data_IF_901405939074
#
_entry.id   IF_901405939074
#
_cell.length_a   1.000
_cell.length_b   1.000
_cell.length_c   1.000
_cell.angle_alpha   90.00
_cell.angle_beta   90.00
_cell.angle_gamma   90.00
#
_symmetry.space_group_name_H-M   'P 1'
#
loop_
_entity.id
_entity.type
_entity.pdbx_description
1 polymer ?
#
# COMPACT_ATOMS: atom_id res chain seq x y z
N UNK A 1 -24.39 16.52 -7.14
CA UNK A 1 -23.36 15.39 -7.65
C UNK A 1 -21.83 15.73 -7.18
N UNK A 2 -21.69 15.34 -5.52
CA UNK A 2 -20.66 15.72 -4.71
C UNK A 2 -20.89 14.75 -3.66
N UNK A 3 -22.18 13.96 -3.39
CA UNK A 3 -22.11 12.82 -2.65
C UNK A 3 -21.57 11.56 -2.79
N UNK A 4 -21.69 10.95 -4.12
CA UNK A 4 -21.02 10.30 -4.64
C UNK A 4 -19.18 9.78 -4.64
N UNK A 5 -18.56 11.32 -5.18
CA UNK A 5 -17.26 11.71 -4.91
C UNK A 5 -16.74 11.05 -3.82
N UNK A 6 -17.45 12.08 -2.90
CA UNK A 6 -17.11 11.99 -0.95
C UNK A 6 -16.91 10.49 -0.67
N UNK A 7 -18.20 9.82 -0.73
CA UNK A 7 -18.15 8.50 -0.66
C UNK A 7 -17.10 7.93 -1.32
N UNK A 8 -16.87 7.87 -2.26
CA UNK A 8 -15.58 7.38 -3.00
C UNK A 8 -14.06 7.50 -2.14
N UNK A 9 -14.03 9.38 -1.98
CA UNK A 9 -12.98 10.01 -0.97
C UNK A 9 -12.69 9.43 0.24
N UNK A 10 -13.76 8.64 0.74
CA UNK A 10 -14.04 7.68 2.44
C UNK A 10 -13.45 6.54 1.96
N UNK A 11 -14.11 5.81 1.32
CA UNK A 11 -13.95 4.79 0.78
C UNK A 11 -12.56 3.95 0.07
N UNK A 12 -11.77 4.94 -0.45
CA UNK A 12 -10.27 5.27 -0.97
C UNK A 12 -9.85 4.85 0.26
N UNK A 13 -9.85 6.17 1.30
CA UNK A 13 -9.25 6.30 2.56
C UNK A 13 -9.28 5.05 3.42
N UNK A 14 -10.63 4.76 3.49
CA UNK A 14 -10.59 3.40 4.35
C UNK A 14 -10.11 1.96 3.54
N UNK A 15 -10.30 2.28 2.19
CA UNK A 15 -8.87 0.98 1.33
C UNK A 15 -7.77 0.81 1.23
N UNK A 16 -7.29 2.35 1.40
CA UNK A 16 -5.70 2.27 1.63
C UNK A 16 -5.14 2.15 2.91
N UNK A 17 -6.26 2.16 4.06
CA UNK A 17 -5.76 1.97 5.56
C UNK A 17 -5.79 0.62 5.65
N UNK A 18 -6.68 -0.03 5.03
CA UNK A 18 -6.91 -1.60 5.06
C UNK A 18 -5.52 -2.15 4.09
N UNK A 19 -5.62 -1.87 3.30
CA UNK A 19 -3.42 -2.31 2.24
C UNK A 19 -2.92 -2.20 3.31
N UNK A 20 -2.66 -0.75 3.92
CA UNK A 20 -1.25 -0.56 4.76
C UNK A 20 -1.90 -1.90 6.35
N UNK A 21 -2.43 -2.00 6.55
CA UNK A 21 -2.68 -2.21 8.06
C UNK A 21 -2.02 -4.02 7.36
N UNK A 22 -2.43 -4.73 6.35
CA UNK A 22 -2.03 -5.87 5.76
C UNK A 22 -0.42 -6.21 5.49
N UNK A 23 -0.11 -5.02 4.72
CA UNK A 23 1.11 -4.74 5.07
C UNK A 23 1.80 -4.75 5.96
N UNK A 24 1.99 -3.86 7.34
CA UNK A 24 2.49 -3.57 8.81
C UNK A 24 2.04 -5.49 8.76
N UNK A 25 0.95 -5.89 8.62
CA UNK A 25 1.19 -7.45 9.32
C UNK A 25 2.11 -7.98 8.79
N UNK A 26 2.45 -8.30 7.90
CA UNK A 26 2.66 -9.08 6.78
C UNK A 26 4.30 -8.85 6.75
N UNK A 27 4.99 -7.34 7.42
CA UNK A 27 6.02 -7.28 7.85
C UNK A 27 6.68 -7.90 9.29
N UNK A 28 5.55 -7.38 10.35
CA UNK A 28 5.26 -8.23 11.36
C UNK A 28 5.93 -9.43 11.20
N UNK A 29 5.68 -10.14 10.64
CA UNK A 29 5.78 -11.88 10.77
C UNK A 29 6.99 -11.84 10.28
N UNK A 30 7.50 -11.04 9.96
CA UNK A 30 9.09 -11.28 9.57
C UNK A 30 10.00 -12.11 10.93
N UNK A 31 10.74 -12.93 10.29
CA UNK A 31 11.76 -14.02 11.35
C UNK A 31 12.90 -13.23 11.90
N UNK A 32 13.16 -12.63 10.91
CA UNK A 32 14.84 -12.22 10.89
C UNK A 32 14.97 -10.85 9.87
N UNK A 33 16.11 -9.81 10.24
CA UNK A 33 16.07 -8.53 9.33
C UNK A 33 16.11 -9.03 7.93
N UNK A 34 17.22 -10.32 7.70
CA UNK A 34 16.98 -10.25 6.10
C UNK A 34 15.43 -10.53 5.56
N UNK A 35 14.60 -11.42 6.36
CA UNK A 35 13.22 -11.63 5.63
C UNK A 35 12.86 -10.40 5.75
N UNK A 36 12.69 -9.37 6.69
CA UNK A 36 12.04 -8.20 6.95
C UNK A 36 12.75 -6.98 5.36
N UNK A 37 13.99 -7.01 5.66
CA UNK A 37 14.30 -6.33 4.40
C UNK A 37 13.74 -6.98 3.03
N UNK A 38 13.61 -8.27 2.58
CA UNK A 38 12.87 -9.19 1.87
C UNK A 38 11.62 -8.73 1.62
N UNK A 39 11.21 -8.77 1.95
CA UNK A 39 9.27 -8.54 2.33
C UNK A 39 9.25 -7.08 2.11
N UNK A 40 9.79 -6.17 2.76
CA UNK A 40 9.93 -4.67 2.25
C UNK A 40 10.23 -4.18 0.76
N UNK A 41 11.46 -5.13 0.46
CA UNK A 41 11.76 -4.95 -1.03
C UNK A 41 10.14 -5.18 -2.24
N UNK A 42 9.28 -6.17 -1.33
CA UNK A 42 9.10 -7.09 -2.35
C UNK A 42 7.63 -6.13 -2.13
N UNK A 43 7.47 -5.55 -1.16
CA UNK A 43 6.33 -4.65 -1.09
C UNK A 43 7.04 -3.24 -2.11
N UNK A 44 7.84 -2.58 -1.96
CA UNK A 44 8.55 -1.32 -2.76
C UNK A 44 7.94 -1.48 -4.16
N UNK A 45 8.33 -3.02 -4.80
CA UNK A 45 8.11 -3.27 -6.19
C UNK A 45 6.68 -3.38 -6.39
N UNK A 46 5.86 -3.81 -5.66
CA UNK A 46 4.48 -4.00 -5.89
C UNK A 46 4.28 -1.88 -5.57
N UNK A 47 4.13 -1.82 -5.07
CA UNK A 47 4.33 -0.37 -5.18
C UNK A 47 4.28 0.82 -6.50
N UNK A 48 5.86 0.44 -6.47
CA UNK A 48 6.28 1.05 -8.14
C UNK A 48 5.40 0.53 -9.25
N UNK A 49 5.08 -0.34 -9.34
CA UNK A 49 3.89 -0.95 -10.21
C UNK A 49 2.77 -0.16 -10.11
N UNK A 50 2.20 0.17 -8.95
CA UNK A 50 1.20 1.22 -8.72
C UNK A 50 1.39 2.82 -9.19
N UNK A 51 2.54 3.33 -9.52
CA UNK A 51 2.99 4.31 -9.43
C UNK A 51 3.95 3.98 -11.19
N UNK A 52 2.81 4.49 -12.01
CA UNK A 52 3.18 4.13 -13.89
C UNK A 52 4.22 5.30 -13.86
N UNK A 53 5.52 4.71 -14.87
CA UNK A 53 6.74 5.59 -14.71
C UNK A 53 6.23 6.96 -15.54
N UNK A 54 5.13 7.70 -16.00
CA UNK A 54 4.89 8.96 -16.70
C UNK A 54 4.11 9.39 -15.93
N UNK A 55 4.13 9.16 -14.43
CA UNK A 55 3.26 9.91 -13.41
C UNK A 55 4.28 10.29 -12.17
N UNK A 56 5.72 10.16 -12.54
CA UNK A 56 7.15 10.99 -12.12
C UNK A 56 7.17 12.15 -12.90
N UNK A 57 6.96 13.33 -12.23
CA UNK A 57 7.22 14.94 -12.65
C UNK A 57 7.61 15.49 -11.06
#
# INVERSE_FOLDING_TARGET
MFLISRLFLFLTKSADQRDRARDDAYLAEATDIYDLEYRMKRLDQRAAGRHPSWMSN
#
